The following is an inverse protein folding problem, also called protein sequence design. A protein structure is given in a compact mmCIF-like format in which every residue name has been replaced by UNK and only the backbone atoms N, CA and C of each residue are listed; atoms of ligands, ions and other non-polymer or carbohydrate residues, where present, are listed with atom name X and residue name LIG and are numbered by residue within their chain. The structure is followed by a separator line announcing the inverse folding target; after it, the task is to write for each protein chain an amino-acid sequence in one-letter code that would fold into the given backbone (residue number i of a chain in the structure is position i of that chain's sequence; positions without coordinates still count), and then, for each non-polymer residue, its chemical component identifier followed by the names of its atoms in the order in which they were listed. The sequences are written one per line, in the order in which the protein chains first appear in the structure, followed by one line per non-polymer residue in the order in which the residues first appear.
data_IF_174938417165
#
_entry.id   IF_174938417165
#
_cell.length_a   1.000
_cell.length_b   1.000
_cell.length_c   1.000
_cell.angle_alpha   90.00
_cell.angle_beta   90.00
_cell.angle_gamma   90.00
#
_symmetry.space_group_name_H-M   'P 1'
#
loop_
_entity.id
_entity.type
_entity.pdbx_description
1 polymer ?
#
# COMPACT_ATOMS: atom_id res chain seq x y z
N UNK A 1 13.35 -10.72 -23.45
CA UNK A 1 11.86 -10.91 -22.82
C UNK A 1 12.10 -11.87 -21.40
N UNK A 2 13.27 -12.67 -21.37
CA UNK A 2 13.71 -13.28 -19.84
C UNK A 2 13.52 -12.98 -19.00
N UNK A 3 14.29 -11.99 -18.76
CA UNK A 3 14.24 -10.74 -17.89
C UNK A 3 12.85 -10.09 -17.02
N UNK A 4 12.27 -9.98 -18.03
CA UNK A 4 10.31 -9.28 -17.31
C UNK A 4 10.01 -10.06 -16.90
N UNK A 5 10.18 -11.25 -17.14
CA UNK A 5 9.00 -12.32 -17.13
C UNK A 5 9.95 -13.05 -15.88
N UNK A 6 11.32 -12.90 -15.02
CA UNK A 6 11.54 -13.37 -13.95
C UNK A 6 10.96 -12.07 -12.91
N UNK A 7 11.53 -10.65 -13.31
CA UNK A 7 11.26 -9.56 -12.73
C UNK A 7 9.51 -9.67 -12.56
N UNK A 8 8.44 -9.52 -13.08
CA UNK A 8 7.17 -9.95 -13.05
C UNK A 8 6.95 -11.26 -12.19
N UNK A 9 7.74 -12.35 -12.02
CA UNK A 9 7.56 -13.56 -11.63
C UNK A 9 7.88 -13.41 -9.82
N UNK A 10 9.06 -12.24 -10.05
CA UNK A 10 9.60 -11.62 -8.49
C UNK A 10 8.14 -11.41 -7.77
N UNK A 11 7.89 -10.12 -8.86
CA UNK A 11 6.77 -9.46 -7.92
C UNK A 11 5.60 -10.49 -7.71
N UNK A 12 5.21 -11.21 -8.29
CA UNK A 12 4.15 -12.22 -7.64
C UNK A 12 4.43 -13.27 -6.61
N UNK A 13 5.40 -13.83 -6.82
CA UNK A 13 5.49 -14.30 -5.78
C UNK A 13 5.75 -13.52 -3.95
N UNK A 14 6.41 -12.36 -4.39
CA UNK A 14 6.83 -11.30 -3.03
C UNK A 14 5.09 -11.00 -2.40
N UNK A 15 4.24 -10.99 -3.34
CA UNK A 15 2.84 -10.67 -3.44
C UNK A 15 2.31 -11.74 -3.04
N UNK A 16 2.61 -12.49 -3.06
CA UNK A 16 2.08 -14.08 -2.96
C UNK A 16 2.20 -14.40 -1.38
N UNK A 17 3.53 -14.14 -1.06
CA UNK A 17 3.97 -14.30 0.16
C UNK A 17 3.80 -13.36 1.05
N UNK A 18 3.78 -12.13 0.85
CA UNK A 18 2.99 -11.00 1.44
C UNK A 18 1.62 -11.49 2.05
N UNK A 19 0.43 -11.76 1.46
CA UNK A 19 -1.01 -11.89 1.23
C UNK A 19 -0.90 -13.62 2.63
N UNK A 20 -0.09 -14.47 1.95
CA UNK A 20 -0.14 -16.01 3.09
C UNK A 20 0.37 -15.32 4.25
N UNK A 21 1.81 -14.48 4.60
CA UNK A 21 1.69 -13.69 5.90
C UNK A 21 1.03 -12.67 6.20
N UNK A 22 0.05 -12.19 5.67
CA UNK A 22 -1.06 -11.26 6.24
C UNK A 22 -2.34 -11.96 6.82
N UNK A 23 -2.54 -13.08 5.78
CA UNK A 23 -3.65 -13.87 6.16
C UNK A 23 -3.29 -14.57 7.97
N UNK A 24 -2.09 -15.40 7.65
CA UNK A 24 -1.64 -15.92 8.82
C UNK A 24 -1.04 -15.47 10.25
N UNK A 25 -1.36 -14.31 9.65
CA UNK A 25 -1.40 -13.06 10.97
C UNK A 25 -2.65 -12.93 11.07
N UNK A 26 -3.72 -12.63 10.55
CA UNK A 26 -4.86 -12.04 10.95
C UNK A 26 -5.47 -13.01 11.51
N UNK A 27 -5.51 -14.77 11.03
CA UNK A 27 -6.35 -15.65 11.70
C UNK A 27 -5.31 -16.16 12.79
N UNK A 28 -3.94 -15.96 12.77
CA UNK A 28 -3.14 -16.54 14.28
C UNK A 28 -3.76 -15.70 15.37
N UNK A 29 -3.30 -14.26 14.83
CA UNK A 29 -4.06 -12.83 15.88
C UNK A 29 -5.48 -12.89 16.40
N UNK A 30 -6.32 -13.59 15.63
CA UNK A 30 -7.72 -13.72 15.76
C UNK A 30 -8.10 -15.08 17.09
N UNK A 31 -7.27 -16.10 16.75
CA UNK A 31 -7.30 -17.67 17.41
C UNK A 31 -6.37 -17.16 18.68
N UNK A 32 -5.51 -16.87 18.93
CA UNK A 32 -5.20 -16.40 19.96
C UNK A 32 -5.20 -14.91 21.23
N UNK A 33 -5.79 -13.68 20.17
CA UNK A 33 -5.85 -12.65 21.46
C UNK A 33 -7.30 -11.97 21.07
N UNK A 34 -8.76 -12.68 20.05
CA UNK A 34 -9.57 -12.29 20.23
C UNK A 34 -10.34 -10.86 20.13
N UNK A 35 -10.22 -9.71 21.06
CA UNK A 35 -11.12 -8.63 21.59
C UNK A 35 -9.55 -8.04 21.37
N UNK A 36 -8.68 -7.72 22.04
CA UNK A 36 -7.50 -6.85 22.11
C UNK A 36 -6.68 -7.08 20.30
N UNK A 37 -6.74 -8.35 19.77
CA UNK A 37 -6.05 -8.07 18.18
C UNK A 37 -6.60 -7.25 17.30
N UNK A 38 -8.26 -7.08 17.44
CA UNK A 38 -8.61 -6.22 16.63
C UNK A 38 -8.51 -4.58 16.78
N UNK A 39 -8.31 -4.37 17.93
CA UNK A 39 -7.10 -2.56 18.00
C UNK A 39 -5.95 -3.65 17.18
N UNK A 40 -4.87 -3.84 18.20
CA UNK A 40 -3.69 -3.78 17.76
C UNK A 40 -3.76 -3.91 16.11
N UNK A 41 -4.86 -4.68 15.73
CA UNK A 41 -4.78 -5.21 13.61
C UNK A 41 -5.14 -3.01 13.54
N UNK A 42 -6.35 -2.68 13.97
CA UNK A 42 -6.29 -1.24 13.63
C UNK A 42 -5.28 -0.23 13.46
N UNK A 43 -4.78 -0.55 14.94
CA UNK A 43 -3.41 0.23 14.87
C UNK A 43 -2.29 -0.28 13.63
N UNK A 44 -2.04 -1.40 13.12
CA UNK A 44 -1.44 -1.40 12.15
C UNK A 44 -1.78 -1.31 10.58
N UNK A 45 -3.26 -1.15 10.69
CA UNK A 45 -3.80 -0.83 9.57
C UNK A 45 -3.29 0.80 9.38
N UNK A 46 -3.81 1.38 10.06
CA UNK A 46 -3.72 3.40 10.45
C UNK A 46 -2.48 3.58 10.04
N UNK A 47 -1.51 2.88 11.18
CA UNK A 47 0.36 3.19 10.45
C UNK A 47 0.76 2.58 9.23
N UNK A 48 0.58 1.59 9.05
CA UNK A 48 0.70 1.47 7.62
C UNK A 48 0.29 1.76 6.51
N UNK A 49 -0.88 2.14 6.46
CA UNK A 49 -1.97 2.88 5.74
C UNK A 49 -1.22 4.25 5.61
N UNK A 50 -0.77 4.88 6.87
CA UNK A 50 0.12 6.51 6.89
C UNK A 50 1.26 6.35 5.93
N UNK A 51 1.75 4.92 6.30
CA UNK A 51 3.18 4.83 6.26
C UNK A 51 2.93 4.73 4.34
N UNK A 52 2.48 4.10 3.62
CA UNK A 52 1.90 3.76 2.47
C UNK A 52 1.20 5.30 1.74
N UNK A 53 0.75 5.79 2.25
CA UNK A 53 0.46 7.30 1.89
C UNK A 53 1.76 8.22 1.62
N UNK A 54 2.34 8.67 2.87
CA UNK A 54 3.82 9.55 2.79
C UNK A 54 4.91 8.63 1.64
N UNK A 55 4.64 7.37 1.45
CA UNK A 55 5.82 6.91 0.70
C UNK A 55 5.50 7.21 -1.00
N UNK A 56 3.69 7.13 -1.03
CA UNK A 56 3.61 6.92 -2.36
C UNK A 56 3.40 8.62 -2.74
N UNK A 57 3.06 9.35 -1.51
CA UNK A 57 3.43 11.45 -2.01
C UNK A 57 4.77 11.46 -2.12
N UNK A 58 5.70 10.84 -1.46
CA UNK A 58 7.18 10.96 -2.33
C UNK A 58 7.65 10.85 -3.49
N UNK A 59 7.36 9.44 -3.59
CA UNK A 59 7.81 9.05 -5.00
C UNK A 59 6.18 9.63 -6.22
N UNK A 60 5.43 9.69 -5.76
CA UNK A 60 4.28 10.87 -6.95
C UNK A 60 5.14 12.19 -7.24
N UNK A 61 5.62 13.06 -6.14
CA UNK A 61 6.37 14.10 -6.59
C UNK A 61 7.42 13.80 -7.28
N UNK A 62 8.22 12.64 -7.20
CA UNK A 62 9.51 12.60 -7.91
C UNK A 62 9.22 12.31 -8.98
N UNK A 63 8.37 11.26 -9.65
CA UNK A 63 7.51 11.12 -10.83
C UNK A 63 6.90 12.15 -11.15
N UNK A 64 6.41 13.43 -10.75
CA UNK A 64 6.19 14.47 -11.88
C UNK A 64 7.00 15.58 -11.58
N UNK A 65 7.69 15.78 -11.24
CA UNK A 65 9.19 16.43 -11.99
C UNK A 65 10.27 15.73 -12.62
N UNK A 66 10.07 14.62 -12.90
CA UNK A 66 11.05 13.49 -13.74
C UNK A 66 10.75 12.45 -13.79
N UNK A 67 10.06 12.52 -14.60
CA UNK A 67 9.29 10.82 -14.57
C UNK A 67 10.15 10.18 -15.46
N UNK A 68 11.02 10.69 -16.66
CA UNK A 68 11.72 10.14 -17.59
C UNK A 68 13.14 9.73 -17.21
N UNK A 69 13.50 10.48 -15.71
CA UNK A 69 14.41 10.01 -14.97
C UNK A 69 14.10 9.07 -14.01
N UNK A 70 12.89 8.91 -13.34
CA UNK A 70 12.31 7.45 -12.70
C UNK A 70 12.69 5.85 -13.56
N UNK A 71 11.58 6.31 -14.75
CA UNK A 71 11.90 5.37 -15.60
C UNK A 71 13.18 4.79 -16.09
N UNK A 72 13.95 6.12 -16.55
CA UNK A 72 15.11 5.17 -17.10
C UNK A 72 16.11 4.61 -16.00
N UNK A 73 16.19 5.58 -14.72
CA UNK A 73 16.84 4.16 -13.64
C UNK A 73 16.68 3.24 -13.31
N UNK A 74 14.62 2.95 -12.62
CA UNK A 74 14.28 1.95 -12.84
C UNK A 74 14.66 0.59 -13.82
N UNK A 75 14.57 1.30 -14.92
CA UNK A 75 15.04 0.19 -16.18
C UNK A 75 16.63 -0.13 -15.75
N UNK A 76 17.58 1.19 -15.71
CA UNK A 76 19.13 0.78 -15.11
C UNK A 76 19.25 -0.60 -14.01
N UNK A 77 18.20 -0.31 -13.07
CA UNK A 77 18.16 -1.06 -11.65
C UNK A 77 18.01 -2.66 -11.98
N UNK A 78 16.65 -2.62 -12.65
CA UNK A 78 16.03 -3.75 -12.97
C UNK A 78 16.58 -4.85 -13.87
N UNK A 79 17.10 -4.38 -15.11
CA UNK A 79 17.92 -5.01 -15.99
C UNK A 79 19.34 -4.91 -15.87
N UNK A 80 19.85 -6.02 -16.71
CA UNK A 80 21.82 -5.50 -16.46
C UNK A 80 22.07 -5.86 -18.39
N UNK A 81 20.89 -5.11 -19.08
CA UNK A 81 21.19 -5.59 -20.25
C UNK A 81 20.74 -4.43 -20.93
N UNK A 82 21.34 -3.97 -21.89
CA UNK A 82 20.57 -2.93 -22.94
C UNK A 82 18.83 -2.91 -23.83
N UNK A 83 18.42 -4.05 -23.76
CA UNK A 83 16.93 -4.66 -24.52
C UNK A 83 16.16 -4.03 -24.31
N UNK A 84 16.32 -3.05 -22.79
CA UNK A 84 15.05 -2.12 -23.00
C UNK A 84 14.98 -0.94 -23.69
N UNK A 85 16.27 -0.42 -24.04
CA UNK A 85 16.39 0.61 -25.00
C UNK A 85 16.19 0.51 -26.29
N UNK A 86 14.87 0.97 -26.30
CA UNK A 86 14.02 0.64 -27.75
C UNK A 86 14.10 2.02 -28.39
N UNK A 87 13.78 1.55 -29.56
CA UNK A 87 14.07 2.88 -30.93
C UNK A 87 12.72 2.99 -31.61
N UNK A 88 11.66 3.88 -31.09
CA UNK A 88 10.56 4.48 -32.00
C UNK A 88 10.95 4.22 -33.47
N UNK A 89 11.77 4.55 -34.09
CA UNK A 89 11.66 4.30 -35.47
C UNK A 89 11.79 2.73 -36.00
N UNK A 90 12.17 1.79 -34.99
CA UNK A 90 12.41 0.27 -36.12
C UNK A 90 11.67 -0.49 -34.80
N UNK A 91 11.36 -0.38 -33.87
CA UNK A 91 10.36 -1.02 -32.34
C UNK A 91 9.12 -0.81 -32.48
N UNK A 92 8.66 -1.71 -32.83
CA UNK A 92 7.09 -1.50 -33.07
C UNK A 92 6.10 -1.40 -31.90
N UNK A 93 6.70 -2.08 -30.37
CA UNK A 93 6.70 -2.26 -29.20
C UNK A 93 6.31 -0.85 -28.67
N UNK A 94 7.56 0.59 -28.50
CA UNK A 94 7.49 1.59 -28.37
C UNK A 94 6.50 2.56 -29.11
N UNK A 95 6.20 2.08 -30.64
CA UNK A 95 5.56 2.64 -30.94
C UNK A 95 3.68 2.14 -30.73
N UNK A 96 3.26 1.05 -29.95
CA UNK A 96 2.54 0.71 -29.42
C UNK A 96 2.00 1.29 -28.03
N UNK A 97 3.33 1.27 -27.68
CA UNK A 97 3.03 1.73 -25.97
C UNK A 97 4.12 2.82 -26.19
N UNK A 98 3.60 3.90 -26.33
CA UNK A 98 4.18 5.05 -26.05
C UNK A 98 4.69 5.62 -24.43
N UNK A 99 4.99 6.28 -24.23
CA UNK A 99 5.95 7.08 -22.91
C UNK A 99 5.14 7.41 -22.15
N UNK A 100 3.80 8.36 -22.67
CA UNK A 100 2.79 8.78 -22.56
C UNK A 100 1.55 7.26 -21.49
N UNK A 101 1.31 6.41 -22.66
CA UNK A 101 0.94 4.95 -22.04
C UNK A 101 1.43 4.88 -20.16
N UNK A 102 3.02 4.66 -20.30
CA UNK A 102 3.33 3.99 -19.22
C UNK A 102 3.22 5.35 -18.10
N UNK A 103 3.42 6.20 -18.25
CA UNK A 103 2.61 7.47 -17.55
C UNK A 103 1.57 7.22 -16.65
N UNK A 104 0.45 7.09 -17.51
CA UNK A 104 -0.96 7.01 -17.49
C UNK A 104 -1.26 5.49 -16.49
N UNK A 105 -0.81 4.81 -17.05
CA UNK A 105 -0.25 3.51 -16.35
C UNK A 105 -0.26 3.60 -14.97
N UNK A 106 1.31 4.10 -14.80
CA UNK A 106 1.69 4.72 -13.18
C UNK A 106 0.78 5.59 -12.27
N UNK A 107 -0.11 6.21 -13.27
CA UNK A 107 -0.81 7.02 -12.50
C UNK A 107 -2.08 6.34 -11.78
N UNK A 108 -2.50 5.51 -12.51
CA UNK A 108 -3.34 4.98 -13.12
C UNK A 108 -3.95 3.79 -11.14
N UNK A 109 -2.57 3.00 -11.49
CA UNK A 109 -1.98 2.37 -10.25
C UNK A 109 -1.84 2.71 -9.32
N UNK A 110 -1.03 3.73 -9.14
CA UNK A 110 -0.67 5.48 -7.72
C UNK A 110 -2.29 5.71 -7.11
N UNK A 111 -3.40 5.80 -7.87
CA UNK A 111 -3.94 6.70 -7.80
C UNK A 111 -5.51 5.67 -6.82
N UNK A 112 -5.37 3.96 -7.57
CA UNK A 112 -5.65 3.12 -6.92
C UNK A 112 -4.74 2.26 -5.67
N UNK A 113 -3.74 2.94 -5.20
CA UNK A 113 -2.94 2.74 -3.51
C UNK A 113 -3.16 3.61 -3.07
N UNK A 114 -3.16 4.86 -3.33
CA UNK A 114 -3.62 6.16 -2.52
C UNK A 114 -5.26 5.68 -1.83
N UNK A 115 -5.98 5.16 -2.97
CA UNK A 115 -7.33 5.39 -2.01
C UNK A 115 -7.75 3.72 -1.22
N UNK A 116 -6.72 3.28 -1.77
CA UNK A 116 -6.83 1.62 -0.71
C UNK A 116 -6.08 2.19 0.70
N UNK A 117 -4.94 2.89 0.58
CA UNK A 117 -4.02 3.17 2.02
C UNK A 117 -4.90 4.56 2.49
N UNK A 118 -5.54 5.04 1.92
CA UNK A 118 -6.63 6.05 2.33
C UNK A 118 -7.64 5.52 3.07
N UNK A 119 -8.26 4.62 2.97
CA UNK A 119 -9.42 3.70 2.95
C UNK A 119 -8.64 3.10 4.39
N UNK A 120 -7.56 2.61 4.64
CA UNK A 120 -7.12 1.57 5.89
C UNK A 120 -6.96 2.75 6.88
N UNK A 121 -6.15 3.74 6.25
CA UNK A 121 -6.05 4.36 7.33
C UNK A 121 -6.84 5.39 8.29
N UNK A 122 -8.12 5.55 7.71
CA UNK A 122 -9.45 6.05 8.15
C UNK A 122 -10.13 5.09 8.96
N UNK A 123 -9.94 4.08 8.12
CA UNK A 123 -11.19 3.16 8.84
C UNK A 123 -9.96 2.48 10.34
N UNK A 124 -9.04 2.31 9.95
CA UNK A 124 -7.94 2.06 11.29
C UNK A 124 -8.29 2.83 12.69
N UNK A 125 -8.31 4.23 11.85
CA UNK A 125 -7.99 5.69 13.06
C UNK A 125 -9.86 5.65 13.24
N UNK A 126 -10.57 5.87 12.91
CA UNK A 126 -12.15 6.07 13.37
C UNK A 126 -12.23 4.73 14.07
N UNK A 127 -11.75 3.57 14.08
CA UNK A 127 -11.80 2.33 15.01
C UNK A 127 -11.61 2.79 16.26
N UNK A 128 -10.05 3.22 16.25
CA UNK A 128 -9.85 3.60 17.32
C UNK A 128 -10.32 4.96 18.32
N UNK A 129 -10.43 5.76 17.55
CA UNK A 129 -11.25 7.13 18.06
C UNK A 129 -12.31 6.26 18.48
N UNK A 130 -13.10 5.88 18.09
CA UNK A 130 -14.11 4.53 18.03
C UNK A 130 -14.21 4.13 20.17
N UNK A 131 -13.49 3.42 19.57
CA UNK A 131 -13.29 2.32 21.19
C UNK A 131 -12.70 3.05 21.91
N UNK A 132 -12.07 4.72 22.21
CA UNK A 132 -11.58 5.36 22.95
C UNK A 132 -13.02 5.95 23.71
N UNK A 133 -13.35 6.72 22.57
CA UNK A 133 -14.56 7.03 23.52
C UNK A 133 -15.73 6.41 23.84
N UNK A 134 -16.19 5.16 23.28
CA UNK A 134 -16.92 4.15 24.17
C UNK A 134 -16.62 3.69 25.51
N UNK A 135 -14.74 3.75 25.98
CA UNK A 135 -14.26 3.39 26.80
C UNK A 135 -14.80 4.36 27.87
N UNK A 136 -14.74 5.62 27.58
CA UNK A 136 -15.14 7.03 28.42
C UNK A 136 -16.35 7.09 28.97
N UNK A 137 -17.42 6.67 28.03
CA UNK A 137 -18.52 6.91 28.50
C UNK A 137 -19.09 5.58 29.08
N UNK A 138 -18.54 4.50 28.90
CA UNK A 138 -18.68 3.26 30.36
C UNK A 138 -18.07 3.54 31.75
N UNK A 139 -17.01 4.46 31.71
CA UNK A 139 -16.31 4.95 32.94
C UNK A 139 -17.45 5.99 33.72
N UNK A 140 -18.01 6.57 32.86
CA UNK A 140 -18.59 8.16 32.90
C UNK A 140 -19.86 7.38 33.97
N UNK A 141 -20.72 6.48 33.25
CA UNK A 141 -21.93 6.00 33.81
C UNK A 141 -21.84 4.99 35.03
N UNK A 142 -20.29 3.78 35.45
CA UNK A 142 -20.18 3.40 36.13
C UNK A 142 -19.86 4.23 37.73
N UNK A 143 -19.23 5.83 37.62
CA UNK A 143 -19.22 6.55 38.58
C UNK A 143 -20.50 7.57 38.96
N UNK A 144 -21.74 7.60 37.90
CA UNK A 144 -23.13 7.94 37.98
C UNK A 144 -23.83 7.03 39.42
N UNK A 145 -23.75 5.81 38.94
CA UNK A 145 -24.26 4.66 39.73
C UNK A 145 -23.49 4.71 40.87
N UNK A 146 -22.12 4.97 41.15
CA UNK A 146 -21.84 4.72 42.87
C UNK A 146 -22.61 6.07 43.38
N UNK A 147 -22.48 7.31 42.49
CA UNK A 147 -23.20 8.45 43.59
C UNK A 147 -24.48 8.09 43.81
N UNK A 148 -25.89 7.57 43.28
CA UNK A 148 -26.88 7.30 43.47
C UNK A 148 -27.00 5.79 44.71
N UNK A 149 -26.29 5.00 44.96
CA UNK A 149 -26.40 4.12 46.49
C UNK A 149 -25.95 4.62 47.49
#
# INVERSE_FOLDING_TARGET
MKDVKQLVRGVYVLALASAVYLAAMVVIGFALHRGRFVADLAKRLAWGGGLTLVLLIVFGLVALVGFDSVFLKFHQMSFTNDFWRLDPRTDYLVRIFPQDFWFDATLWVAVRAISGALILTVAGSAFLVYRKYSGWQRAMDGLDSVHES
#
